data_IF_632701872305
#
_entry.id   IF_632701872305
#
_cell.length_a   1.000
_cell.length_b   1.000
_cell.length_c   1.000
_cell.angle_alpha   90.00
_cell.angle_beta   90.00
_cell.angle_gamma   90.00
#
_symmetry.space_group_name_H-M   'P 1'
#
loop_
_entity.id
_entity.type
_entity.pdbx_description
1 polymer ?
#
# COMPACT_ATOMS: atom_id res chain seq x y z
N UNK A 1 10.23 -5.62 -5.71
CA UNK A 1 10.33 -3.96 -5.39
C UNK A 1 11.52 -3.34 -5.39
N UNK A 2 11.63 -2.75 -6.51
CA UNK A 2 12.83 -1.85 -6.70
C UNK A 2 12.53 -0.51 -6.70
N UNK A 3 13.02 0.49 -5.73
CA UNK A 3 13.33 1.66 -6.30
C UNK A 3 12.07 2.65 -6.28
N UNK A 4 11.33 2.33 -5.00
CA UNK A 4 10.79 4.13 -4.07
C UNK A 4 11.69 5.15 -3.20
N UNK A 5 12.99 4.49 -3.40
CA UNK A 5 14.24 5.23 -2.93
C UNK A 5 15.44 5.45 -3.44
N UNK A 6 15.02 5.37 -4.75
CA UNK A 6 15.97 5.87 -5.61
C UNK A 6 15.64 7.41 -6.04
N UNK A 7 14.50 7.82 -5.89
CA UNK A 7 13.83 9.26 -6.50
C UNK A 7 13.70 10.42 -5.23
N UNK A 8 14.20 9.95 -4.32
CA UNK A 8 13.99 10.86 -2.89
C UNK A 8 15.65 11.87 -3.34
N UNK A 9 16.47 10.76 -3.31
CA UNK A 9 18.07 11.49 -3.33
C UNK A 9 18.78 11.80 -4.84
N UNK A 10 17.96 12.45 -6.03
CA UNK A 10 18.38 12.61 -7.32
C UNK A 10 17.66 13.86 -7.54
N UNK A 11 16.97 14.25 -5.94
CA UNK A 11 16.23 16.23 -5.78
C UNK A 11 17.92 17.35 -5.74
N UNK A 12 18.22 16.52 -5.06
CA UNK A 12 19.11 17.36 -4.40
C UNK A 12 20.93 17.22 -4.66
N UNK A 13 21.25 17.48 -5.72
CA UNK A 13 22.64 17.74 -6.28
C UNK A 13 23.12 18.14 -7.98
N UNK A 14 23.70 19.66 -7.70
CA UNK A 14 24.77 20.05 -8.73
C UNK A 14 23.80 20.17 -10.18
N UNK A 15 23.38 21.70 -9.78
CA UNK A 15 23.81 22.47 -10.65
C UNK A 15 24.70 22.71 -11.07
N UNK A 16 25.56 22.34 -12.15
CA UNK A 16 26.29 22.72 -13.09
C UNK A 16 25.95 23.25 -13.83
N UNK A 17 25.83 24.58 -13.85
CA UNK A 17 26.45 25.73 -15.40
C UNK A 17 27.15 25.25 -15.92
N UNK A 18 27.25 24.54 -17.05
CA UNK A 18 28.13 24.70 -18.52
C UNK A 18 27.22 24.90 -19.88
N UNK A 19 28.34 25.74 -20.61
CA UNK A 19 27.55 26.97 -21.70
C UNK A 19 27.35 25.90 -22.91
N UNK A 20 26.73 26.29 -23.57
CA UNK A 20 26.11 26.25 -24.80
C UNK A 20 25.76 27.02 -26.01
N UNK A 21 26.65 27.84 -25.97
CA UNK A 21 26.96 28.93 -27.34
C UNK A 21 26.99 28.20 -28.38
N UNK A 22 25.97 28.43 -29.37
CA UNK A 22 26.49 27.94 -30.84
C UNK A 22 25.67 26.64 -31.43
N UNK A 23 24.86 26.74 -31.55
CA UNK A 23 23.97 25.86 -32.70
C UNK A 23 23.32 26.92 -33.31
N UNK A 24 23.85 27.37 -34.77
CA UNK A 24 23.18 27.39 -36.19
C UNK A 24 22.16 26.75 -36.80
N UNK A 25 20.24 27.26 -36.73
CA UNK A 25 19.71 27.24 -37.40
C UNK A 25 19.74 27.86 -39.10
N UNK A 26 19.68 26.42 -39.95
CA UNK A 26 19.23 27.18 -41.51
C UNK A 26 17.97 26.26 -41.72
N UNK A 27 17.11 28.12 -42.16
CA UNK A 27 16.01 27.81 -42.96
C UNK A 27 14.88 26.70 -43.68
N UNK A 28 13.94 26.46 -43.29
CA UNK A 28 12.82 25.99 -44.26
C UNK A 28 11.43 25.99 -43.37
N UNK A 29 10.55 26.31 -44.30
CA UNK A 29 9.39 25.49 -44.63
C UNK A 29 7.91 25.62 -44.06
N UNK A 30 7.48 26.81 -43.95
CA UNK A 30 5.99 27.37 -42.83
C UNK A 30 4.60 26.91 -44.31
N UNK A 31 4.91 25.84 -44.87
CA UNK A 31 3.47 25.59 -45.84
C UNK A 31 3.91 24.05 -45.43
N UNK A 32 3.71 23.23 -44.55
CA UNK A 32 3.33 21.57 -44.48
C UNK A 32 2.00 21.65 -43.38
N UNK A 33 1.31 22.37 -43.14
CA UNK A 33 0.17 22.35 -43.11
C UNK A 33 -1.06 22.34 -43.53
N UNK A 34 -1.49 21.40 -44.26
CA UNK A 34 -2.96 21.39 -44.48
C UNK A 34 -3.54 20.04 -44.87
N UNK A 35 -2.50 18.14 -44.49
CA UNK A 35 -3.29 17.37 -45.22
C UNK A 35 -2.75 16.66 -44.18
N UNK A 36 -2.84 15.84 -43.09
CA UNK A 36 -3.27 15.08 -41.94
C UNK A 36 -3.99 15.57 -40.96
N UNK A 37 -5.28 15.86 -41.43
CA UNK A 37 -6.48 16.06 -40.20
C UNK A 37 -7.17 14.47 -40.17
N UNK A 38 -6.18 14.09 -39.71
CA UNK A 38 -6.78 12.61 -38.84
C UNK A 38 -5.45 12.40 -37.57
N UNK A 39 -5.75 13.83 -37.24
CA UNK A 39 -5.63 13.97 -35.66
C UNK A 39 -6.70 14.09 -35.32
N UNK A 40 -6.96 12.82 -35.11
CA UNK A 40 -8.98 12.75 -34.28
C UNK A 40 -8.20 13.12 -32.68
N UNK A 41 -7.93 14.74 -32.83
CA UNK A 41 -8.22 14.96 -31.53
C UNK A 41 -9.62 14.84 -30.39
N UNK A 42 -9.79 13.47 -30.25
CA UNK A 42 -10.81 13.25 -29.50
C UNK A 42 -9.68 13.23 -28.42
N UNK A 43 -10.09 14.02 -27.54
CA UNK A 43 -10.20 14.00 -26.00
C UNK A 43 -10.10 12.61 -25.21
N UNK A 44 -9.04 11.54 -25.02
CA UNK A 44 -8.35 11.35 -24.37
C UNK A 44 -8.08 12.31 -23.53
N UNK A 45 -9.62 11.84 -22.38
CA UNK A 45 -10.16 12.28 -20.94
C UNK A 45 -9.30 11.64 -20.43
N UNK A 46 -8.43 12.10 -19.25
CA UNK A 46 -7.11 11.61 -18.18
C UNK A 46 -8.27 10.64 -17.25
N UNK A 47 -9.37 9.94 -17.84
CA UNK A 47 -10.24 9.21 -17.09
C UNK A 47 -8.88 7.99 -17.38
N UNK A 48 -8.25 7.62 -15.64
CA UNK A 48 -8.19 6.35 -15.65
C UNK A 48 -8.99 5.06 -16.31
N UNK A 49 -8.05 4.75 -16.80
CA UNK A 49 -8.96 3.09 -17.84
C UNK A 49 -10.02 2.62 -16.49
N UNK A 50 -10.75 2.18 -17.28
CA UNK A 50 -11.82 1.90 -16.29
C UNK A 50 -11.41 0.15 -15.25
N UNK A 51 -10.72 -0.54 -16.13
CA UNK A 51 -9.66 -1.33 -14.77
C UNK A 51 -9.18 -0.98 -14.10
N UNK A 52 -8.43 -0.32 -14.40
CA UNK A 52 -7.98 0.64 -13.15
C UNK A 52 -8.40 1.13 -12.02
N UNK A 53 -9.62 1.53 -12.04
CA UNK A 53 -10.74 2.32 -11.81
C UNK A 53 -11.03 1.50 -10.77
N UNK A 54 -11.32 0.25 -11.04
CA UNK A 54 -12.20 -1.07 -10.34
C UNK A 54 -10.75 -1.66 -9.82
N UNK A 55 -9.91 -1.99 -10.27
CA UNK A 55 -8.21 -2.42 -9.32
C UNK A 55 -8.68 -1.68 -8.13
N UNK A 56 -8.26 -0.08 -8.49
CA UNK A 56 -8.48 0.47 -7.23
C UNK A 56 -9.32 0.78 -6.37
N UNK A 57 -10.91 0.44 -6.50
CA UNK A 57 -12.17 -0.02 -6.08
C UNK A 57 -11.65 -1.07 -4.69
N UNK A 58 -11.33 -1.83 -5.42
CA UNK A 58 -11.10 -3.30 -5.01
C UNK A 58 -9.99 -3.13 -3.82
N UNK A 59 -8.84 -2.52 -4.31
CA UNK A 59 -7.85 -2.24 -3.35
C UNK A 59 -8.15 -1.57 -2.30
N UNK A 60 -9.36 -0.44 -1.97
CA UNK A 60 -9.31 0.48 -1.23
C UNK A 60 -10.40 -0.47 -0.60
N UNK A 61 -11.15 -1.01 -0.78
CA UNK A 61 -12.08 -1.98 -0.15
C UNK A 61 -11.59 -3.14 0.50
N UNK A 62 -10.96 -3.98 0.24
CA UNK A 62 -10.21 -4.77 1.03
C UNK A 62 -9.16 -4.25 2.07
N UNK A 63 -8.20 -3.10 1.92
CA UNK A 63 -7.81 -2.09 2.70
C UNK A 63 -8.91 -1.84 3.87
N UNK A 64 -9.71 -1.34 3.98
CA UNK A 64 -10.52 -0.85 4.94
C UNK A 64 -11.23 -2.09 5.26
N UNK A 65 -11.72 -3.15 4.50
CA UNK A 65 -12.53 -4.32 5.63
C UNK A 65 -10.99 -4.95 6.35
N UNK A 66 -10.04 -5.19 6.01
CA UNK A 66 -8.57 -5.65 6.31
C UNK A 66 -8.66 -4.69 8.18
N UNK A 67 -8.55 -3.26 8.24
CA UNK A 67 -8.51 -2.46 9.11
C UNK A 67 -9.88 -2.65 10.39
N UNK A 68 -10.90 -3.09 9.36
CA UNK A 68 -12.44 -3.25 10.08
C UNK A 68 -12.65 -4.69 10.95
N UNK A 69 -12.33 -5.64 10.17
CA UNK A 69 -12.21 -7.04 10.18
C UNK A 69 -11.61 -7.82 11.12
N UNK A 70 -10.30 -6.49 11.28
CA UNK A 70 -9.35 -6.89 12.43
C UNK A 70 -8.94 -7.47 13.60
N UNK A 71 -10.47 -6.95 14.19
CA UNK A 71 -10.77 -7.57 15.22
C UNK A 71 -10.91 -9.05 15.75
N UNK A 72 -11.49 -9.61 14.79
CA UNK A 72 -11.88 -11.23 15.06
C UNK A 72 -10.59 -11.54 14.65
N UNK A 73 -10.59 -12.28 16.32
CA UNK A 73 -9.44 -13.68 15.68
C UNK A 73 -10.15 -15.22 15.70
N UNK A 74 -9.21 -15.87 15.16
CA UNK A 74 -9.82 -17.13 14.64
C UNK A 74 -8.40 -18.12 15.19
N UNK A 75 -8.54 -19.46 15.75
CA UNK A 75 -7.69 -20.11 15.51
C UNK A 75 -7.11 -20.34 14.62
N UNK A 76 -5.66 -20.34 14.94
CA UNK A 76 -4.62 -21.24 13.36
C UNK A 76 -4.09 -22.60 14.02
N UNK A 77 -2.99 -22.64 13.60
CA UNK A 77 -2.32 -23.85 13.12
C UNK A 77 -1.61 -23.82 14.63
N UNK A 78 -0.76 -24.47 15.69
CA UNK A 78 -0.24 -24.71 17.17
C UNK A 78 -0.82 -23.94 18.07
N UNK A 79 -2.14 -24.01 18.13
CA UNK A 79 -2.82 -23.20 19.11
C UNK A 79 -2.44 -21.68 18.94
N UNK A 80 -1.98 -21.09 17.74
CA UNK A 80 -2.08 -19.71 17.99
C UNK A 80 -3.41 -19.34 17.01
N UNK A 81 -3.31 -17.77 17.18
CA UNK A 81 -4.69 -16.95 17.10
C UNK A 81 -4.33 -16.00 16.02
N UNK A 82 -4.90 -15.75 14.66
CA UNK A 82 -4.77 -14.97 13.47
C UNK A 82 -5.93 -14.08 13.41
N UNK A 83 -5.41 -12.73 13.09
CA UNK A 83 -6.65 -12.32 12.93
C UNK A 83 -7.48 -12.28 11.37
N UNK A 84 -8.97 -12.43 11.33
CA UNK A 84 -9.77 -12.41 9.77
C UNK A 84 -8.88 -11.64 8.82
N UNK A 85 -8.54 -10.38 8.99
CA UNK A 85 -8.63 -9.14 8.40
C UNK A 85 -7.12 -9.67 7.58
N UNK A 86 -6.31 -11.24 7.69
CA UNK A 86 -5.13 -11.45 6.99
C UNK A 86 -5.68 -11.97 6.03
N UNK A 87 -6.63 -12.35 5.24
CA UNK A 87 -7.45 -13.01 3.98
C UNK A 87 -7.47 -11.58 3.19
N UNK A 88 -7.74 -10.11 3.87
CA UNK A 88 -7.60 -8.94 2.56
C UNK A 88 -5.97 -8.76 2.26
N UNK A 89 -5.11 -8.78 2.85
CA UNK A 89 -3.90 -8.40 2.03
C UNK A 89 -3.86 -9.28 1.23
N UNK A 90 -3.76 -10.52 0.74
CA UNK A 90 -3.57 -11.02 -0.33
C UNK A 90 -3.95 -10.31 -1.60
N UNK A 91 -5.36 -9.93 -1.75
CA UNK A 91 -5.57 -8.67 -2.45
C UNK A 91 -5.19 -7.83 -2.51
N UNK A 92 -5.20 -7.11 -1.33
CA UNK A 92 -4.51 -5.39 -1.19
C UNK A 92 -2.81 -6.08 -2.34
N UNK A 93 -2.07 -6.99 -1.86
CA UNK A 93 -0.99 -6.77 -2.87
C UNK A 93 -0.61 -7.71 -3.91
N UNK A 94 -1.63 -8.29 -4.33
CA UNK A 94 -2.15 -8.58 -5.34
C UNK A 94 -2.49 -7.38 -6.81
N UNK A 95 -3.29 -6.71 -6.05
CA UNK A 95 -3.60 -5.33 -6.79
C UNK A 95 -2.68 -4.44 -6.71
N UNK A 96 -1.76 -3.74 -5.96
CA UNK A 96 -0.29 -3.30 -5.76
C UNK A 96 0.38 -3.97 -6.92
N UNK A 97 0.66 -4.98 -7.49
CA UNK A 97 1.97 -5.61 -8.07
C UNK A 97 1.26 -5.57 -9.53
N UNK A 98 0.02 -6.21 -9.69
CA UNK A 98 -0.28 -5.99 -10.66
C UNK A 98 -0.80 -4.48 -11.89
N UNK A 99 -0.90 -3.29 -10.48
CA UNK A 99 -0.99 -2.34 -11.63
C UNK A 99 0.34 -1.38 -11.17
N UNK A 100 1.74 -2.38 -10.61
CA UNK A 100 2.85 -1.77 -10.57
C UNK A 100 3.38 -2.56 -12.17
N UNK A 101 2.64 -3.73 -12.47
CA UNK A 101 3.86 -3.97 -13.41
C UNK A 101 2.89 -3.58 -15.22
N UNK A 102 1.64 -3.90 -14.90
CA UNK A 102 0.87 -2.82 -16.24
C UNK A 102 0.95 -1.55 -16.60
N UNK A 103 1.25 -0.43 -15.17
CA UNK A 103 1.43 0.65 -14.97
C UNK A 103 2.46 1.49 -14.92
N UNK A 104 3.41 0.66 -14.39
CA UNK A 104 4.29 0.59 -13.78
C UNK A 104 4.44 1.55 -12.05
N UNK A 105 5.98 2.30 -11.96
CA UNK A 105 6.03 2.65 -10.18
C UNK A 105 5.13 3.55 -10.06
N UNK A 106 4.80 4.88 -10.95
CA UNK A 106 4.18 5.82 -10.41
C UNK A 106 2.54 5.69 -10.31
N UNK A 107 2.25 4.50 -11.06
CA UNK A 107 0.46 4.33 -10.50
C UNK A 107 0.61 3.79 -9.20
N UNK A 108 0.93 2.99 -9.49
CA UNK A 108 1.43 1.90 -8.12
C UNK A 108 1.43 2.51 -6.78
N UNK A 109 2.50 3.50 -7.04
CA UNK A 109 2.75 4.79 -5.56
C UNK A 109 1.83 5.44 -5.31
N UNK A 110 0.44 6.12 -6.32
CA UNK A 110 -0.35 6.35 -6.50
C UNK A 110 -1.78 6.21 -5.58
N UNK A 111 -1.41 4.38 -6.25
CA UNK A 111 -2.43 3.51 -5.10
C UNK A 111 -2.76 3.23 -3.57
N UNK A 112 -1.36 3.63 -3.17
CA UNK A 112 -0.89 3.53 -1.83
C UNK A 112 -1.21 4.91 -1.13
N UNK A 113 -0.78 5.67 -1.60
CA UNK A 113 -1.37 7.19 -1.20
C UNK A 113 -2.90 7.26 -1.30
N UNK A 114 -3.74 6.95 -1.95
CA UNK A 114 -4.62 6.77 -2.12
C UNK A 114 -5.76 5.82 -1.13
N UNK A 115 -4.63 4.43 -0.61
CA UNK A 115 -4.88 3.77 0.73
C UNK A 115 -4.78 4.46 1.33
N UNK A 116 -3.88 4.96 1.94
CA UNK A 116 -3.48 5.60 2.98
C UNK A 116 -4.30 6.93 3.56
N UNK A 117 -4.72 7.70 2.41
CA UNK A 117 -5.70 8.68 2.35
C UNK A 117 -7.04 8.39 3.08
N UNK A 118 -7.46 7.12 1.83
CA UNK A 118 -8.76 6.69 2.31
C UNK A 118 -8.96 6.14 3.98
N UNK A 119 -7.99 5.08 4.28
CA UNK A 119 -8.13 4.74 5.60
C UNK A 119 -7.55 6.07 6.29
N UNK A 120 -7.10 7.06 6.39
CA UNK A 120 -6.67 8.60 7.28
C UNK A 120 -8.19 8.73 7.36
N UNK A 121 -9.04 8.87 5.92
CA UNK A 121 -10.69 9.38 6.10
C UNK A 121 -11.32 8.82 6.94
N UNK A 122 -11.46 7.14 6.88
CA UNK A 122 -12.05 6.14 7.61
C UNK A 122 -11.67 6.51 8.83
N UNK A 123 -10.74 6.57 9.23
CA UNK A 123 -10.44 7.12 10.64
C UNK A 123 -10.94 8.16 11.25
N UNK A 124 -10.89 9.39 10.34
CA UNK A 124 -11.32 10.70 10.93
C UNK A 124 -12.68 10.31 11.38
N UNK A 125 -13.80 10.07 10.11
CA UNK A 125 -15.15 9.40 10.12
C UNK A 125 -15.79 8.80 11.20
N UNK A 126 -14.49 7.81 11.65
CA UNK A 126 -14.56 6.67 12.60
C UNK A 126 -15.08 7.43 14.11
N UNK A 127 -13.81 7.81 14.61
CA UNK A 127 -13.61 9.33 15.67
C UNK A 127 -14.72 9.99 15.72
N UNK A 128 -15.10 10.39 14.59
CA UNK A 128 -16.12 11.15 14.73
C UNK A 128 -17.59 10.49 15.22
N UNK A 129 -17.99 9.69 14.72
CA UNK A 129 -19.01 8.50 15.20
C UNK A 129 -18.86 8.31 16.27
N UNK A 130 -17.66 7.91 16.76
CA UNK A 130 -17.62 7.82 18.12
C UNK A 130 -17.86 9.18 19.57
N UNK A 131 -17.62 10.08 18.99
CA UNK A 131 -17.78 11.43 19.49
C UNK A 131 -19.28 11.81 19.58
N UNK A 132 -19.57 11.42 18.74
CA UNK A 132 -21.40 12.29 18.52
C UNK A 132 -22.32 11.42 19.62
N UNK A 133 -22.43 12.24 20.90
CA UNK A 133 -24.00 11.27 21.07
C UNK A 133 -24.80 10.61 20.62
N UNK A 134 -24.96 9.21 21.09
CA UNK A 134 -26.47 8.54 20.82
C UNK A 134 -27.70 9.66 21.12
N UNK A 135 -28.72 8.95 20.24
CA UNK A 135 -29.56 9.44 20.43
C UNK A 135 -30.37 9.18 21.57
N UNK A 136 -31.70 9.97 21.72
CA UNK A 136 -32.29 9.84 23.33
C UNK A 136 -33.55 8.98 23.13
N UNK A 137 -33.51 8.03 21.93
CA UNK A 137 -34.43 6.90 21.32
C UNK A 137 -33.81 5.63 22.18
N UNK A 138 -34.83 4.83 22.99
CA UNK A 138 -34.75 3.96 23.40
C UNK A 138 -34.59 2.45 22.43
N UNK A 139 -34.99 3.01 20.96
CA UNK A 139 -35.68 1.49 20.32
C UNK A 139 -33.85 1.00 20.03
N UNK A 140 -32.85 1.89 19.43
CA UNK A 140 -31.08 1.53 19.09
C UNK A 140 -30.74 0.95 20.25
N UNK A 141 -31.09 1.08 22.00
CA UNK A 141 -29.68 1.11 22.24
C UNK A 141 -29.59 -0.31 22.53
N UNK A 142 -30.33 -1.48 22.10
CA UNK A 142 -29.64 -2.85 21.90
C UNK A 142 -28.23 -2.61 20.64
N UNK A 143 -27.84 -1.74 20.26
CA UNK A 143 -26.67 -1.73 19.69
C UNK A 143 -25.56 -1.11 20.34
N UNK A 144 -25.81 0.25 21.24
CA UNK A 144 -25.21 1.06 21.28
C UNK A 144 -23.91 0.47 22.02
N UNK A 145 -23.85 -0.36 23.00
CA UNK A 145 -22.59 -1.13 23.32
C UNK A 145 -21.51 -2.23 22.30
N UNK A 146 -22.50 -2.34 21.62
CA UNK A 146 -21.67 -3.39 20.53
C UNK A 146 -21.12 -2.61 19.92
N UNK A 147 -21.14 -1.05 19.24
CA UNK A 147 -20.73 -0.32 18.38
C UNK A 147 -20.02 0.41 18.80
N UNK A 148 -19.97 0.71 20.17
CA UNK A 148 -18.30 1.74 20.97
C UNK A 148 -17.60 0.66 21.05
N UNK A 149 -17.73 -0.20 21.45
CA UNK A 149 -16.70 -1.22 21.48
C UNK A 149 -16.32 -1.87 20.12
N UNK A 150 -16.91 -2.19 19.18
CA UNK A 150 -16.49 -2.25 17.25
C UNK A 150 -15.99 -1.41 17.10
N UNK A 151 -16.31 -0.05 16.77
CA UNK A 151 -15.72 1.19 16.13
C UNK A 151 -14.76 2.03 17.19
N UNK A 152 -14.37 1.77 18.46
CA UNK A 152 -12.99 2.23 19.03
C UNK A 152 -12.12 1.42 19.12
N UNK A 153 -12.54 0.00 18.47
CA UNK A 153 -10.98 -1.04 18.72
C UNK A 153 -10.71 -1.08 17.63
N UNK A 154 -11.96 -0.40 16.09
CA UNK A 154 -11.74 -0.24 15.03
C UNK A 154 -10.83 0.83 14.39
N UNK A 155 -11.12 2.00 15.15
CA UNK A 155 -10.39 3.51 15.20
C UNK A 155 -8.61 3.27 15.47
N UNK A 156 -8.94 2.59 16.61
CA UNK A 156 -7.57 1.86 17.18
C UNK A 156 -6.63 1.47 16.25
N UNK A 157 -7.31 0.45 16.01
CA UNK A 157 -6.44 -0.42 14.40
C UNK A 157 -6.02 0.27 13.22
N UNK A 158 -6.88 0.95 12.81
CA UNK A 158 -6.77 1.93 11.77
C UNK A 158 -5.52 2.77 11.93
N UNK A 159 -5.10 3.62 13.10
CA UNK A 159 -4.56 4.43 13.50
C UNK A 159 -3.27 3.91 13.89
N UNK A 160 -3.16 2.42 14.46
CA UNK A 160 -2.06 1.19 14.67
C UNK A 160 -1.54 1.40 12.99
N UNK A 161 -2.58 1.32 12.17
CA UNK A 161 -2.09 0.86 10.73
C UNK A 161 -1.52 1.61 9.77
N UNK A 162 -1.90 3.15 10.13
CA UNK A 162 -1.41 4.05 9.47
C UNK A 162 -0.01 5.09 10.01
N UNK A 163 0.55 4.63 11.49
CA UNK A 163 1.72 4.56 12.11
C UNK A 163 2.46 3.65 11.69
N UNK A 164 1.92 2.22 11.76
CA UNK A 164 3.20 1.42 11.46
C UNK A 164 3.41 1.03 9.89
N UNK A 165 2.48 1.65 9.11
CA UNK A 165 3.16 2.15 7.73
C UNK A 165 4.31 2.75 7.45
N UNK A 166 3.71 4.06 8.01
CA UNK A 166 4.86 5.03 7.74
C UNK A 166 6.18 4.91 8.57
N UNK A 167 6.61 4.75 9.40
CA UNK A 167 7.91 3.88 10.36
C UNK A 167 8.11 2.72 9.53
N UNK A 168 7.54 1.77 8.68
CA UNK A 168 7.73 0.54 8.13
C UNK A 168 8.55 1.12 6.88
N UNK A 169 7.97 2.22 6.03
CA UNK A 169 8.37 2.84 5.17
C UNK A 169 9.80 3.46 5.57
N UNK A 170 9.79 4.45 6.33
CA UNK A 170 10.96 5.30 6.69
C UNK A 170 12.17 3.97 7.50
N UNK A 171 11.54 2.78 7.56
CA UNK A 171 12.85 1.74 8.08
C UNK A 171 13.41 1.10 6.63
N UNK A 172 12.57 0.56 6.24
CA UNK A 172 12.75 0.09 4.58
C UNK A 172 13.86 0.92 3.88
N UNK A 173 14.11 2.17 3.92
CA UNK A 173 14.65 3.02 2.83
C UNK A 173 16.19 2.92 4.56
N UNK A 174 16.46 2.80 5.53
CA UNK A 174 17.73 2.52 6.46
C UNK A 174 17.88 1.34 5.91
N UNK A 175 16.75 0.15 6.24
CA UNK A 175 17.67 -0.98 6.20
C UNK A 175 18.42 -1.30 5.01
N UNK A 176 17.24 -0.69 3.66
CA UNK A 176 17.86 -0.85 2.30
C UNK A 176 19.54 -0.59 2.09
N UNK A 177 19.75 0.96 2.49
CA UNK A 177 21.18 1.47 2.44
C UNK A 177 22.07 0.68 3.45
N UNK A 178 21.23 0.71 4.23
CA UNK A 178 22.73 -0.28 5.32
C UNK A 178 23.14 -2.03 4.97
N UNK A 179 22.31 -2.62 4.41
CA UNK A 179 22.33 -3.23 3.48
C UNK A 179 23.44 -3.26 2.39
N UNK A 180 23.16 -2.35 1.69
CA UNK A 180 23.58 -1.66 0.27
C UNK A 180 25.22 -1.31 1.32
N UNK A 181 26.05 -1.18 2.24
CA UNK A 181 26.89 -0.98 2.49
C UNK A 181 27.43 -2.00 3.07
N UNK A 182 26.72 -2.87 3.63
CA UNK A 182 27.13 -4.37 4.34
C UNK A 182 27.87 -5.39 3.23
N UNK A 183 26.78 -5.69 2.19
CA UNK A 183 26.75 -6.56 1.33
C UNK A 183 27.25 -6.02 -0.48
N UNK A 184 27.43 -5.20 -0.43
CA UNK A 184 27.89 -4.82 -1.49
C UNK A 184 26.73 -4.79 -2.88
N UNK A 185 27.53 -4.23 -4.21
CA UNK A 185 26.70 -3.84 -5.06
C UNK A 185 26.07 -5.46 -5.80
N UNK A 186 26.41 -6.42 -5.69
CA UNK A 186 26.29 -8.16 -6.29
C UNK A 186 25.31 -8.52 -6.30
N UNK A 187 24.77 -8.72 -5.35
CA UNK A 187 23.55 -9.30 -5.10
C UNK A 187 22.37 -8.82 -4.72
N UNK A 188 22.11 -7.84 -5.61
CA UNK A 188 20.81 -6.50 -5.48
C UNK A 188 19.32 -7.45 -5.07
N UNK A 189 19.06 -8.87 -5.16
CA UNK A 189 17.56 -9.96 -4.74
C UNK A 189 17.57 -10.08 -3.65
N UNK A 190 18.87 -10.96 -2.93
CA UNK A 190 19.23 -11.12 -1.36
C UNK A 190 18.81 -10.15 -0.63
N UNK A 191 19.42 -8.56 -1.28
CA UNK A 191 18.99 -7.51 -0.19
C UNK A 191 17.91 -7.06 -0.12
N UNK A 192 17.09 -6.90 -1.19
CA UNK A 192 15.32 -6.55 -1.26
C UNK A 192 14.75 -7.19 -0.87
N UNK A 193 14.90 -8.68 -0.70
CA UNK A 193 13.70 -9.82 -0.14
C UNK A 193 14.57 -9.79 1.85
N UNK A 194 15.51 -9.05 2.05
CA UNK A 194 15.86 -8.86 3.07
C UNK A 194 15.01 -8.30 3.70
N UNK A 195 15.84 -7.03 3.28
CA UNK A 195 14.84 -5.72 3.38
C UNK A 195 13.64 -5.85 3.71
N UNK A 196 12.58 -6.20 2.87
CA UNK A 196 11.18 -6.55 3.00
C UNK A 196 10.64 -7.49 4.39
N UNK A 197 11.73 -8.29 4.42
CA UNK A 197 11.27 -9.31 5.33
C UNK A 197 11.41 -8.85 6.75
N UNK A 198 11.77 -7.97 6.57
CA UNK A 198 13.05 -7.15 7.55
C UNK A 198 12.04 -5.84 8.09
N UNK A 199 11.14 -5.46 7.13
CA UNK A 199 10.23 -4.58 7.21
C UNK A 199 8.85 -4.82 7.44
N UNK A 200 8.83 -6.01 6.86
CA UNK A 200 7.41 -6.88 7.08
C UNK A 200 7.40 -7.29 8.33
N UNK A 201 8.98 -7.54 9.43
CA UNK A 201 8.48 -8.02 11.02
C UNK A 201 8.15 -6.41 11.23
N UNK A 202 8.91 -5.36 11.10
CA UNK A 202 8.72 -4.18 11.82
C UNK A 202 7.90 -3.49 11.63
N UNK A 203 6.67 -3.60 10.78
CA UNK A 203 5.44 -3.33 10.40
C UNK A 203 4.37 -3.96 11.33
N UNK A 204 4.90 -5.24 11.30
CA UNK A 204 4.02 -6.59 12.62
C UNK A 204 4.18 -5.60 14.18
N UNK A 205 5.29 -5.91 14.33
CA UNK A 205 5.12 -5.68 15.83
C UNK A 205 4.89 -4.32 15.95
N UNK A 206 5.10 -2.86 15.53
CA UNK A 206 4.32 -1.96 15.72
C UNK A 206 2.88 -1.80 15.71
N UNK A 207 2.64 -2.56 14.20
CA UNK A 207 1.10 -2.85 14.62
C UNK A 207 0.52 -3.56 15.76
N UNK A 208 1.28 -4.81 16.12
CA UNK A 208 0.58 -5.23 17.29
C UNK A 208 0.68 -5.02 18.32
N UNK A 209 1.77 -3.83 18.67
CA UNK A 209 1.63 -3.38 19.98
C UNK A 209 1.00 -2.23 20.04
N UNK A 210 0.93 -1.37 19.10
CA UNK A 210 -0.06 -0.07 19.22
C UNK A 210 -1.47 -0.83 19.00
N UNK A 211 -1.88 -1.41 17.97
CA UNK A 211 -3.20 -1.88 17.91
C UNK A 211 -3.70 -2.02 18.86
N UNK A 212 -3.03 -3.26 19.85
CA UNK A 212 -3.66 -4.20 21.31
C UNK A 212 -3.16 -3.71 22.64
N UNK A 213 -1.60 -2.93 22.85
CA UNK A 213 -1.65 -2.35 23.94
C UNK A 213 -2.77 -2.41 25.13
N UNK A 214 -2.57 -2.73 26.29
CA UNK A 214 -3.65 -2.71 26.92
C UNK A 214 -5.12 -3.41 26.62
N UNK A 215 -5.23 -4.11 25.85
CA UNK A 215 -6.15 -5.29 25.53
C UNK A 215 -5.51 -6.91 26.09
N UNK A 216 -4.63 -6.89 25.13
CA UNK A 216 -4.14 -8.22 25.34
C UNK A 216 -3.02 -8.46 26.39
N UNK A 217 -2.93 -9.11 27.10
CA UNK A 217 -1.66 -9.56 28.19
C UNK A 217 -0.50 -9.24 27.65
N UNK A 218 0.63 -8.78 27.83
CA UNK A 218 1.94 -8.51 27.05
C UNK A 218 2.50 -10.48 26.77
N UNK A 219 2.72 -11.33 27.03
CA UNK A 219 2.72 -12.57 26.72
C UNK A 219 2.37 -13.34 25.45
N UNK A 220 0.76 -12.63 25.41
CA UNK A 220 -0.17 -12.76 23.90
C UNK A 220 0.29 -11.87 22.88
N UNK A 221 0.81 -10.67 23.23
CA UNK A 221 1.07 -10.35 22.41
C UNK A 221 2.49 -10.13 21.66
N UNK A 222 3.56 -10.70 22.17
CA UNK A 222 4.69 -11.15 21.68
C UNK A 222 4.43 -12.50 21.08
N UNK A 223 3.42 -13.69 21.96
CA UNK A 223 3.22 -14.61 20.83
C UNK A 223 2.46 -15.02 19.28
N UNK A 224 1.67 -13.74 19.16
CA UNK A 224 1.29 -13.60 18.38
C UNK A 224 1.66 -12.85 16.73
N UNK A 225 2.90 -12.08 16.95
CA UNK A 225 3.82 -11.27 16.53
C UNK A 225 4.67 -12.19 15.31
N UNK A 226 5.29 -13.14 15.93
CA UNK A 226 5.93 -13.90 15.14
C UNK A 226 5.01 -15.14 14.18
N UNK A 227 3.94 -15.50 14.32
CA UNK A 227 2.93 -16.10 13.37
C UNK A 227 2.42 -15.16 12.47
N UNK A 228 2.14 -14.03 13.24
CA UNK A 228 1.23 -12.97 12.21
C UNK A 228 2.72 -12.70 10.89
N UNK A 229 3.80 -12.57 11.51
CA UNK A 229 5.14 -12.04 10.45
C UNK A 229 5.09 -13.28 9.75
N UNK A 230 4.90 -14.60 10.19
CA UNK A 230 5.74 -15.61 9.06
C UNK A 230 4.59 -15.66 8.29
N UNK A 231 2.95 -15.85 8.72
CA UNK A 231 1.88 -15.90 7.62
C UNK A 231 2.30 -15.08 6.47
N UNK A 232 2.26 -13.79 7.01
CA UNK A 232 2.62 -12.43 6.00
C UNK A 232 3.92 -12.86 4.98
N UNK A 233 4.85 -12.99 5.55
CA UNK A 233 6.22 -13.47 4.50
C UNK A 233 5.79 -14.80 3.71
N UNK A 234 5.10 -15.97 4.20
CA UNK A 234 4.84 -17.21 3.41
C UNK A 234 3.65 -16.80 2.75
N UNK A 235 2.69 -15.71 2.71
CA UNK A 235 1.62 -15.66 1.79
C UNK A 235 2.41 -14.79 0.85
N UNK A 236 3.01 -13.52 1.18
CA UNK A 236 3.70 -12.91 -0.23
C UNK A 236 4.60 -13.80 -0.96
N UNK A 237 5.36 -14.83 -0.19
CA UNK A 237 5.64 -15.98 -1.90
C UNK A 237 4.55 -16.35 -2.12
N UNK A 238 4.06 -17.24 -1.65
CA UNK A 238 2.80 -17.70 -2.31
C UNK A 238 1.79 -17.02 -3.33
N UNK A 239 1.69 -15.72 -3.37
CA UNK A 239 1.11 -14.86 -4.43
C UNK A 239 1.73 -14.15 -4.99
N UNK A 240 2.80 -14.06 -4.81
CA UNK A 240 4.12 -13.81 -5.89
C UNK A 240 4.11 -14.49 -7.00
N UNK A 241 4.04 -15.76 -7.35
CA UNK A 241 3.30 -16.73 -8.60
C UNK A 241 2.19 -16.22 -9.08
N UNK A 242 1.23 -15.96 -8.31
CA UNK A 242 -0.20 -15.77 -8.72
C UNK A 242 -0.59 -14.78 -9.38
N UNK A 243 0.23 -13.94 -8.94
CA UNK A 243 0.16 -12.07 -9.34
C UNK A 243 0.73 -12.38 -10.86
N UNK A 244 1.71 -13.21 -11.50
CA UNK A 244 2.33 -13.68 -12.94
C UNK A 244 1.11 -13.90 -13.57
N UNK A 245 0.50 -14.95 -12.66
CA UNK A 245 -0.75 -15.54 -13.36
C UNK A 245 -1.87 -14.67 -13.72
N UNK A 246 -2.44 -13.81 -12.77
CA UNK A 246 -3.25 -13.02 -12.86
C UNK A 246 -2.67 -11.88 -13.99
N UNK A 247 -1.90 -11.95 -14.11
CA UNK A 247 -0.57 -10.84 -15.18
C UNK A 247 -1.20 -11.45 -16.71
N UNK A 248 -1.21 -12.15 -16.86
CA UNK A 248 -1.10 -13.31 -18.12
C UNK A 248 -3.08 -13.09 -18.50
N UNK A 249 -3.63 -13.39 -17.35
CA UNK A 249 -4.78 -13.12 -17.98
C UNK A 249 -5.57 -11.85 -18.09
N UNK A 250 -4.98 -10.67 -17.78
CA UNK A 250 -5.06 -9.37 -17.68
C UNK A 250 -4.57 -8.96 -18.29
N UNK A 251 -3.27 -8.86 -19.24
CA UNK A 251 -2.81 -8.55 -20.07
C UNK A 251 -3.65 -8.60 -21.45
N UNK A 252 -4.44 -7.30 -22.23
CA UNK A 252 -5.15 -7.49 -23.37
C UNK A 252 -4.33 -8.31 -24.31
N UNK A 253 -4.65 -9.20 -24.69
CA UNK A 253 -4.00 -9.61 -26.19
C UNK A 253 -3.89 -8.47 -27.29
N UNK A 254 -2.70 -8.01 -27.56
CA UNK A 254 -2.86 -7.24 -28.56
C UNK A 254 -3.38 -8.36 -30.04
N UNK A 255 -4.94 -7.58 -30.28
CA UNK A 255 -5.35 -8.00 -31.29
C UNK A 255 -4.40 -7.33 -32.60
#
# INVERSE_FOLDING_TARGET
>A
MVGIHELLLHSLGSGTFETLSDFKMPHCGFFYCLKSKTMEQNQTTNLWPTRLLVALAVYITSLIAANTLGIKLMPFFFGTHLSVAVFSFPVVFLMTDIVGEIYGKRVARQFVIAGFASTALFVFYTILSNLMPWSGDKAASWAHASYDVIFGVTARISIASLLAFVIAEYQDVIAFFFFRKKFGSEHFWIRSNLSNIWSQFLDTVIFTLVAFIGIYPWPTLVAIIFPWWLYKVVMGFLYTPLSYVGLKLLKPRAV
#
